data_IF_431814228948
#
_entry.id   IF_431814228948
#
_cell.length_a   1.000
_cell.length_b   1.000
_cell.length_c   1.000
_cell.angle_alpha   90.00
_cell.angle_beta   90.00
_cell.angle_gamma   90.00
#
_symmetry.space_group_name_H-M   'P 1'
#
loop_
_entity.id
_entity.type
_entity.pdbx_description
1 polymer ?
#
# COMPACT_ATOMS: atom_id res chain seq x y z
N UNK A 1 -1.44 -9.93 -11.03
CA UNK A 1 -0.22 -9.16 -10.60
C UNK A 1 -1.27 -8.21 -9.73
N UNK A 2 -2.31 -7.21 -10.46
CA UNK A 2 -3.05 -6.14 -10.23
C UNK A 2 -3.75 -6.93 -9.38
N UNK A 3 -4.58 -7.53 -9.67
CA UNK A 3 -5.72 -8.29 -8.63
C UNK A 3 -4.69 -8.32 -7.42
N UNK A 4 -3.99 -9.10 -7.11
CA UNK A 4 -3.06 -9.79 -6.23
C UNK A 4 -2.67 -8.26 -5.05
N UNK A 5 -2.24 -7.30 -5.85
CA UNK A 5 -1.81 -5.89 -5.66
C UNK A 5 -3.02 -5.27 -4.40
N UNK A 6 -4.21 -5.18 -5.30
CA UNK A 6 -5.24 -4.48 -4.63
C UNK A 6 -6.23 -5.36 -3.45
N UNK A 7 -6.42 -6.60 -3.53
CA UNK A 7 -6.23 -7.22 -2.71
C UNK A 7 -5.68 -7.85 -1.38
N UNK A 8 -4.67 -7.84 -1.44
CA UNK A 8 -3.45 -7.33 -0.49
C UNK A 8 -3.50 -5.86 0.29
N UNK A 9 -3.46 -4.89 -0.75
CA UNK A 9 -3.49 -3.21 -0.15
C UNK A 9 -5.02 -3.89 0.74
N UNK A 10 -6.07 -3.48 0.20
CA UNK A 10 -7.15 -3.43 0.99
C UNK A 10 -7.36 -4.42 2.45
N UNK A 11 -6.93 -5.80 2.14
CA UNK A 11 -6.46 -6.61 3.76
C UNK A 11 -5.57 -5.69 4.34
N UNK A 12 -4.63 -5.35 3.83
CA UNK A 12 -3.91 -4.93 5.06
C UNK A 12 -4.60 -3.26 5.39
N UNK A 13 -4.85 -2.46 4.92
CA UNK A 13 -5.52 -1.39 5.09
C UNK A 13 -6.66 -1.34 6.28
N UNK A 14 -7.46 -2.17 6.03
CA UNK A 14 -8.66 -2.87 6.74
C UNK A 14 -8.07 -3.15 8.26
N UNK A 15 -7.15 -3.86 8.33
CA UNK A 15 -6.33 -4.54 9.78
C UNK A 15 -5.83 -3.34 10.12
N UNK A 16 -4.91 -2.75 9.77
CA UNK A 16 -4.53 -1.61 10.15
C UNK A 16 -5.49 -0.52 10.65
N UNK A 17 -6.82 -0.33 9.98
CA UNK A 17 -7.55 0.46 10.68
C UNK A 17 -8.32 -0.03 11.94
N UNK A 18 -8.29 -1.34 12.10
CA UNK A 18 -8.74 -1.65 13.12
C UNK A 18 -7.88 -1.83 14.29
N UNK A 19 -6.31 -1.27 14.62
CA UNK A 19 -5.79 -2.00 15.10
C UNK A 19 -5.02 -3.53 15.20
N UNK A 20 -5.04 -4.49 14.34
CA UNK A 20 -4.87 -5.42 14.80
C UNK A 20 -3.51 -5.21 14.86
N UNK A 21 -2.90 -6.64 15.72
CA UNK A 21 -1.43 -7.03 15.95
C UNK A 21 -0.22 -6.50 14.73
N UNK A 22 -0.75 -7.22 13.71
CA UNK A 22 0.01 -7.26 12.42
C UNK A 22 -0.48 -8.31 11.44
N UNK A 23 0.44 -7.62 10.21
CA UNK A 23 -0.31 -8.49 9.08
C UNK A 23 1.41 -9.53 8.96
N UNK A 24 1.24 -10.63 8.32
CA UNK A 24 2.24 -11.31 7.77
C UNK A 24 2.00 -11.82 6.67
N UNK A 25 2.39 -11.33 5.76
CA UNK A 25 2.30 -11.73 3.84
C UNK A 25 3.00 -12.89 3.97
N UNK A 26 2.39 -13.52 2.86
CA UNK A 26 2.74 -14.90 2.21
C UNK A 26 2.82 -14.13 0.63
N UNK A 27 4.36 -14.15 0.00
CA UNK A 27 5.63 -14.24 0.93
C UNK A 27 6.25 -13.00 -0.14
N UNK A 28 7.49 -12.79 0.21
CA UNK A 28 8.44 -11.54 -0.06
C UNK A 28 8.70 -11.47 -1.66
N UNK A 29 9.40 -12.86 -1.66
CA UNK A 29 9.38 -12.97 -3.37
C UNK A 29 9.35 -13.89 -3.92
N UNK A 30 9.63 -14.02 -5.36
CA UNK A 30 9.47 -15.63 -6.21
C UNK A 30 10.70 -15.72 -6.49
N UNK A 31 11.08 -16.65 -6.62
CA UNK A 31 12.75 -17.62 -6.95
C UNK A 31 12.68 -17.41 -8.36
N UNK A 32 11.73 -17.53 -9.42
CA UNK A 32 11.60 -17.36 -10.95
C UNK A 32 10.20 -16.51 -11.43
N UNK A 33 10.46 -15.55 -12.40
CA UNK A 33 9.73 -15.24 -12.74
C UNK A 33 8.24 -15.64 -12.76
N UNK A 34 7.64 -15.69 -12.30
CA UNK A 34 5.98 -16.08 -12.28
C UNK A 34 4.53 -15.27 -11.84
N UNK A 35 3.75 -15.50 -11.73
CA UNK A 35 2.71 -14.70 -11.53
C UNK A 35 2.30 -15.14 -9.77
N UNK A 36 2.99 -15.71 -9.40
CA UNK A 36 2.83 -16.15 -7.74
C UNK A 36 2.66 -15.33 -6.73
N UNK A 37 2.86 -15.83 -5.48
CA UNK A 37 2.52 -14.92 -4.08
C UNK A 37 3.65 -13.89 -3.92
N UNK A 38 4.84 -13.87 -4.44
CA UNK A 38 5.97 -12.76 -3.74
C UNK A 38 5.36 -11.69 -4.63
N UNK A 39 5.89 -10.22 -4.03
CA UNK A 39 5.66 -9.02 -4.33
C UNK A 39 7.19 -8.52 -5.14
N UNK A 40 8.32 -9.34 -4.78
CA UNK A 40 8.87 -8.83 -6.13
C UNK A 40 9.98 -9.91 -7.03
N UNK A 41 10.25 -10.52 -7.87
CA UNK A 41 11.34 -11.01 -8.24
C UNK A 41 12.98 -10.95 -8.52
N UNK A 42 13.51 -12.03 -7.67
CA UNK A 42 14.61 -11.82 -7.88
C UNK A 42 15.38 -11.82 -9.26
N UNK A 43 16.39 -11.18 -9.54
CA UNK A 43 17.45 -11.71 -10.56
C UNK A 43 18.35 -12.52 -11.13
N UNK A 44 18.40 -13.33 -11.20
CA UNK A 44 19.28 -14.54 -11.76
C UNK A 44 20.80 -13.68 -12.19
N UNK A 45 22.24 -14.68 -11.26
CA UNK A 45 23.38 -14.26 -11.58
C UNK A 45 23.98 -14.97 -12.87
N UNK A 46 24.65 -14.25 -13.20
CA UNK A 46 24.65 -14.86 -14.75
C UNK A 46 26.36 -14.02 -15.00
N UNK A 47 27.41 -14.37 -14.69
CA UNK A 47 29.24 -14.21 -15.09
C UNK A 47 29.29 -13.30 -14.23
N UNK A 48 29.08 -12.83 -12.83
CA UNK A 48 29.11 -11.56 -11.93
C UNK A 48 28.24 -10.24 -12.22
N UNK A 49 27.22 -10.81 -12.58
CA UNK A 49 26.13 -9.53 -13.12
C UNK A 49 24.65 -10.66 -12.82
N UNK A 50 23.77 -9.67 -12.41
CA UNK A 50 22.28 -10.16 -12.02
C UNK A 50 21.30 -9.51 -12.98
N UNK A 51 21.03 -10.82 -13.82
CA UNK A 51 20.30 -10.21 -14.59
C UNK A 51 18.48 -10.05 -14.08
N UNK A 52 17.82 -9.21 -14.78
CA UNK A 52 16.25 -9.34 -14.60
C UNK A 52 16.07 -8.71 -13.02
N UNK A 53 15.36 -9.41 -12.08
CA UNK A 53 14.95 -8.87 -10.96
C UNK A 53 13.52 -7.43 -11.01
N UNK A 54 12.64 -7.57 -10.36
CA UNK A 54 11.55 -6.61 -10.82
C UNK A 54 11.13 -6.75 -8.87
N UNK A 55 10.66 -5.74 -9.17
CA UNK A 55 9.32 -5.12 -8.20
C UNK A 55 7.74 -5.46 -9.09
N UNK A 56 6.94 -6.29 -8.58
CA UNK A 56 5.45 -5.94 -8.67
C UNK A 56 4.67 -5.42 -8.52
N UNK A 57 3.92 -5.03 -9.13
CA UNK A 57 2.83 -4.00 -8.41
C UNK A 57 2.59 -3.66 -7.01
N UNK A 58 2.49 -4.74 -6.51
CA UNK A 58 2.03 -5.28 -5.06
C UNK A 58 3.63 -4.38 -3.96
N UNK A 59 4.72 -4.37 -4.57
CA UNK A 59 5.92 -3.98 -3.74
C UNK A 59 5.74 -2.71 -3.83
N UNK A 60 5.34 -1.87 -5.04
CA UNK A 60 5.50 -0.25 -5.10
C UNK A 60 4.42 -0.11 -4.02
N UNK A 61 3.48 -0.44 -3.49
CA UNK A 61 1.98 -0.26 -3.08
C UNK A 61 2.85 -0.28 -1.49
N UNK A 62 3.45 -1.68 -1.17
CA UNK A 62 4.08 -1.70 0.20
C UNK A 62 4.92 -0.49 0.47
N UNK A 63 5.79 -0.10 -0.30
CA UNK A 63 6.74 1.20 -0.09
C UNK A 63 6.22 2.17 0.26
N UNK A 64 5.06 2.55 -0.74
CA UNK A 64 4.74 3.90 -1.08
C UNK A 64 3.16 4.20 -0.24
N UNK A 65 3.07 2.94 0.26
CA UNK A 65 1.33 3.33 0.92
C UNK A 65 1.04 2.20 1.96
N UNK A 66 1.03 1.05 2.07
CA UNK A 66 0.61 -0.20 2.89
C UNK A 66 1.49 0.01 4.52
N UNK A 67 2.66 0.17 3.80
CA UNK A 67 3.54 -0.11 5.14
C UNK A 67 4.27 1.51 5.42
N UNK A 68 3.48 2.81 4.78
CA UNK A 68 3.84 3.78 5.66
C UNK A 68 3.31 4.16 6.68
N UNK A 69 4.16 5.02 7.62
CA UNK A 69 4.25 5.30 8.93
C UNK A 69 2.85 5.96 9.17
N UNK A 70 2.37 7.28 8.66
CA UNK A 70 1.63 7.89 8.60
C UNK A 70 0.69 7.44 7.37
N UNK A 71 -0.84 7.29 7.21
CA UNK A 71 -1.20 6.41 6.16
C UNK A 71 -2.93 7.01 5.98
N UNK A 72 -3.72 7.02 5.37
CA UNK A 72 -4.55 7.27 5.15
C UNK A 72 -5.12 6.50 4.18
N UNK A 73 -6.52 5.61 4.24
CA UNK A 73 -7.39 4.92 3.60
C UNK A 73 -8.88 5.29 4.06
N UNK A 74 -10.13 4.74 2.60
CA UNK A 74 -11.35 4.63 2.67
C UNK A 74 -11.50 3.28 2.47
N UNK A 75 -12.84 2.53 3.33
CA UNK A 75 -12.98 1.42 3.00
C UNK A 75 -14.28 1.40 2.27
N UNK A 76 -15.06 0.36 2.00
CA UNK A 76 -16.28 0.18 1.20
C UNK A 76 -17.33 0.87 1.61
N UNK A 77 -17.77 1.29 2.93
CA UNK A 77 -18.62 1.98 3.14
C UNK A 77 -18.53 3.63 3.57
N UNK A 78 -17.43 4.45 2.53
CA UNK A 78 -17.37 5.69 2.45
C UNK A 78 -16.94 5.66 4.07
N UNK A 79 -16.64 5.14 4.71
CA UNK A 79 -15.48 5.62 6.04
C UNK A 79 -14.08 5.81 5.76
N UNK A 80 -13.49 7.03 6.00
CA UNK A 80 -12.44 7.28 5.84
C UNK A 80 -11.71 7.06 7.08
N UNK A 81 -10.19 6.84 7.16
CA UNK A 81 -9.40 7.42 8.20
C UNK A 81 -7.91 7.52 8.34
N UNK A 82 -7.38 8.19 9.38
CA UNK A 82 -6.21 8.42 9.05
C UNK A 82 -5.30 7.44 10.53
N UNK A 83 -4.27 6.98 9.90
CA UNK A 83 -3.25 6.48 11.08
C UNK A 83 -2.00 6.87 11.43
N UNK A 84 -1.60 7.07 12.31
CA UNK A 84 -0.08 7.33 12.86
C UNK A 84 0.62 6.28 13.66
N UNK A 85 1.28 5.50 12.81
CA UNK A 85 2.09 4.32 13.71
C UNK A 85 3.13 5.17 13.64
N UNK A 86 4.05 6.00 13.72
CA UNK A 86 4.81 6.56 14.22
C UNK A 86 5.18 6.42 15.69
N UNK A 87 5.99 5.93 16.62
CA UNK A 87 6.14 5.79 18.10
C UNK A 87 6.50 6.75 18.69
N UNK A 88 5.35 7.45 19.35
CA UNK A 88 6.08 8.26 19.98
C UNK A 88 6.30 9.81 19.31
N UNK A 89 5.89 9.56 18.05
CA UNK A 89 5.73 10.73 17.44
C UNK A 89 4.23 11.62 16.91
N UNK A 90 3.88 12.50 17.45
CA UNK A 90 2.69 13.17 16.81
C UNK A 90 2.72 13.59 15.39
N UNK A 91 1.70 13.38 14.59
CA UNK A 91 1.63 13.91 13.37
C UNK A 91 -0.01 14.91 13.12
N UNK A 92 0.55 16.32 12.43
CA UNK A 92 -0.20 17.36 11.86
C UNK A 92 -0.14 17.71 10.48
N UNK A 93 -1.48 17.45 10.06
CA UNK A 93 -1.40 17.18 8.19
C UNK A 93 -2.87 17.84 8.20
N UNK A 94 -3.06 17.56 6.82
CA UNK A 94 -4.00 18.29 6.17
C UNK A 94 -4.69 16.43 4.99
N UNK A 95 -5.41 16.47 5.08
CA UNK A 95 -6.38 14.96 4.34
C UNK A 95 -7.05 15.60 3.35
N UNK A 96 -6.63 14.90 2.08
CA UNK A 96 -7.68 15.35 1.07
C UNK A 96 -8.48 14.14 0.38
N UNK A 97 -9.65 13.94 -0.03
CA UNK A 97 -10.36 12.80 0.08
C UNK A 97 -11.15 13.36 -1.72
N UNK A 98 -10.68 12.52 -2.71
CA UNK A 98 -11.23 12.73 -3.47
C UNK A 98 -12.19 11.72 -5.10
N UNK A 99 -12.70 11.80 -5.57
CA UNK A 99 -12.58 10.90 -6.53
C UNK A 99 -12.25 10.62 -7.66
N UNK A 100 -11.63 9.67 -8.51
CA UNK A 100 -11.45 9.86 -9.84
C UNK A 100 -12.24 8.89 -10.59
N UNK A 101 -12.72 9.46 -11.54
CA UNK A 101 -13.74 8.92 -12.95
C UNK A 101 -12.51 8.23 -13.62
N UNK A 102 -12.64 6.86 -13.49
CA UNK A 102 -11.56 6.13 -14.96
C UNK A 102 -11.71 6.57 -16.14
N UNK A 103 -12.89 6.65 -16.66
CA UNK A 103 -12.96 6.67 -18.49
C UNK A 103 -12.50 7.80 -18.57
N UNK A 104 -12.70 9.18 -17.72
CA UNK A 104 -12.25 10.20 -17.94
C UNK A 104 -10.77 11.24 -17.64
N UNK A 105 -10.53 10.02 -16.63
CA UNK A 105 -9.61 10.83 -15.57
C UNK A 105 -9.41 12.20 -14.79
N UNK A 106 -10.76 12.48 -15.29
CA UNK A 106 -10.95 13.49 -14.15
C UNK A 106 -11.00 13.09 -12.42
N UNK A 107 -10.76 14.69 -12.13
CA UNK A 107 -10.67 14.34 -10.48
C UNK A 107 -11.18 15.31 -9.79
N UNK A 108 -12.22 14.67 -8.74
CA UNK A 108 -12.73 16.03 -8.62
C UNK A 108 -12.75 15.90 -6.40
N UNK A 109 -12.34 17.11 -5.62
CA UNK A 109 -12.35 17.09 -4.77
C UNK A 109 -13.55 16.79 -3.98
N UNK A 110 -13.60 15.58 -2.59
CA UNK A 110 -14.88 15.53 -2.25
C UNK A 110 -14.63 16.30 -0.87
N UNK A 111 -13.50 16.32 -0.26
CA UNK A 111 -13.56 16.45 1.36
C UNK A 111 -11.78 16.90 1.44
N UNK A 112 -11.58 18.31 2.24
CA UNK A 112 -10.23 18.06 3.33
C UNK A 112 -10.47 18.52 4.72
N UNK A 113 -9.67 17.64 5.06
CA UNK A 113 -9.97 17.83 6.58
C UNK A 113 -8.36 17.40 7.21
N UNK A 114 -8.39 18.80 8.13
CA UNK A 114 -7.06 18.83 8.91
C UNK A 114 -7.28 18.00 10.13
N UNK A 115 -6.11 17.16 10.12
CA UNK A 115 -6.04 16.21 11.33
C UNK A 115 -4.75 16.23 12.32
N UNK A 116 -4.82 16.09 13.70
CA UNK A 116 -3.99 15.84 14.50
C UNK A 116 -3.91 14.73 15.08
N UNK A 117 -2.74 13.95 14.85
CA UNK A 117 -2.60 12.63 15.90
C UNK A 117 -1.77 12.71 17.12
N UNK A 118 -1.90 11.70 17.82
CA UNK A 118 -1.21 11.91 18.79
C UNK A 118 0.06 10.64 18.63
#
# INVERSE_FOLDING_TARGET
MLSQALNLKSNIETRRSQNELGVLVWQLNEIWPTGGWGSLEYGTPVAGQVLGGRWKPLHYLYRRSIFADVMAACGAGGQCYVKNDQAGEAFAGQVVIGALEFATGIRTMLATETVQLA
#
